data_IF_397787559474
#
_entry.id   IF_397787559474
#
_cell.length_a   1.000
_cell.length_b   1.000
_cell.length_c   1.000
_cell.angle_alpha   90.00
_cell.angle_beta   90.00
_cell.angle_gamma   90.00
#
_symmetry.space_group_name_H-M   'P 1'
#
loop_
_entity.id
_entity.type
_entity.pdbx_description
1 polymer ?
#
# COMPACT_ATOMS: atom_id res chain seq x y z
N UNK A 1 11.95 26.46 8.76
CA UNK A 1 10.90 26.98 7.76
C UNK A 1 11.26 25.26 6.83
N UNK A 2 10.91 24.00 7.93
CA UNK A 2 10.89 22.80 7.33
C UNK A 2 9.78 22.79 6.06
N UNK A 3 10.36 22.03 5.07
CA UNK A 3 9.23 22.10 4.02
C UNK A 3 7.83 21.65 4.34
N UNK A 4 7.03 22.53 3.68
CA UNK A 4 5.50 21.90 4.29
C UNK A 4 4.81 20.86 3.30
N UNK A 5 6.18 19.34 3.70
CA UNK A 5 5.68 18.21 2.46
C UNK A 5 4.45 17.41 3.62
N UNK A 6 3.30 17.05 2.75
CA UNK A 6 2.47 16.50 3.29
C UNK A 6 3.08 15.22 4.24
N UNK A 7 2.18 14.42 4.98
CA UNK A 7 2.52 13.16 5.51
C UNK A 7 1.59 12.41 5.07
N UNK A 8 1.50 11.28 4.88
CA UNK A 8 1.02 9.90 3.97
C UNK A 8 0.88 8.83 5.05
N UNK A 9 0.11 8.64 5.85
CA UNK A 9 -0.36 7.32 6.46
C UNK A 9 -0.98 6.40 6.04
N UNK A 10 -0.56 4.74 5.74
CA UNK A 10 -1.52 3.99 5.46
C UNK A 10 -1.46 2.93 6.19
N UNK A 11 -3.45 2.39 5.94
CA UNK A 11 -3.41 1.16 6.72
C UNK A 11 -4.23 0.06 5.65
N UNK A 12 -3.46 -1.07 6.18
CA UNK A 12 -3.91 -2.19 5.49
C UNK A 12 -5.44 -2.91 5.91
N UNK A 13 -6.41 -3.15 4.73
CA UNK A 13 -7.33 -4.46 4.47
C UNK A 13 -7.12 -5.27 6.37
N UNK A 14 -5.88 -5.83 6.26
CA UNK A 14 -5.77 -6.62 7.77
C UNK A 14 -5.75 -5.76 8.99
N UNK A 15 -5.28 -4.55 9.00
CA UNK A 15 -5.01 -3.60 10.44
C UNK A 15 -6.13 -3.25 10.38
N UNK A 16 -6.96 -2.77 9.69
CA UNK A 16 -8.52 -1.61 10.03
C UNK A 16 -9.18 -2.33 8.51
N UNK A 17 -10.34 -2.31 9.05
CA UNK A 17 -12.09 -3.08 7.99
C UNK A 17 -12.83 -2.31 8.82
N UNK A 18 -13.93 -2.89 8.50
CA UNK A 18 -15.32 -2.47 8.72
C UNK A 18 -15.82 -3.63 10.13
N UNK A 19 -15.18 -4.57 10.09
CA UNK A 19 -15.09 -5.35 10.99
C UNK A 19 -14.08 -5.08 12.17
N UNK A 20 -13.04 -4.21 12.35
CA UNK A 20 -12.20 -3.31 12.99
C UNK A 20 -10.85 -4.51 12.88
N UNK A 21 -10.45 -5.08 11.86
CA UNK A 21 -9.23 -6.18 11.37
C UNK A 21 -8.73 -6.63 12.76
N UNK A 22 -7.31 -6.50 12.76
CA UNK A 22 -6.73 -7.31 14.05
C UNK A 22 -6.01 -5.72 15.22
N UNK A 23 -6.71 -4.49 14.99
CA UNK A 23 -6.75 -3.45 15.78
C UNK A 23 -7.57 -2.75 16.51
N UNK A 24 -8.50 -3.43 16.30
CA UNK A 24 -10.17 -3.12 16.80
C UNK A 24 -10.38 -1.75 16.07
N UNK A 25 -9.94 -1.57 14.99
CA UNK A 25 -10.56 -0.08 14.49
C UNK A 25 -11.31 0.17 13.12
N UNK A 26 -12.06 0.72 12.99
CA UNK A 26 -12.72 0.95 11.73
C UNK A 26 -12.49 1.95 10.98
N UNK A 27 -12.17 2.31 10.16
CA UNK A 27 -11.37 3.11 8.95
C UNK A 27 -12.15 4.42 9.68
N UNK A 28 -12.76 4.87 10.45
CA UNK A 28 -13.49 6.20 10.86
C UNK A 28 -12.59 6.16 12.28
N UNK A 29 -12.57 4.69 12.89
CA UNK A 29 -12.07 5.30 14.16
C UNK A 29 -10.22 5.48 14.08
N UNK A 30 -9.63 4.85 13.05
CA UNK A 30 -8.45 5.08 12.89
C UNK A 30 -7.88 6.40 12.06
N UNK A 31 -8.81 6.98 11.19
CA UNK A 31 -8.55 8.27 11.09
C UNK A 31 -8.99 9.54 11.99
N UNK A 32 -9.79 9.01 12.68
CA UNK A 32 -10.09 10.06 14.22
C UNK A 32 -8.78 9.79 15.19
N UNK A 33 -8.26 8.66 15.07
CA UNK A 33 -7.24 8.30 16.10
C UNK A 33 -5.86 9.57 15.65
N UNK A 34 -5.63 8.99 13.75
CA UNK A 34 -4.16 9.88 13.51
C UNK A 34 -4.93 11.48 13.37
N UNK A 35 -6.24 11.83 13.46
CA UNK A 35 -6.17 13.33 13.47
C UNK A 35 -6.32 13.50 14.83
N UNK A 36 -6.50 13.03 16.14
CA UNK A 36 -6.21 13.23 16.98
C UNK A 36 -4.91 13.07 17.65
N UNK A 37 -3.88 12.39 17.24
CA UNK A 37 -2.17 12.73 17.25
C UNK A 37 -1.77 13.54 16.33
N UNK A 38 -2.04 13.81 15.52
CA UNK A 38 -1.48 15.22 14.60
C UNK A 38 -2.04 16.58 15.61
N UNK A 39 -3.26 16.40 16.29
CA UNK A 39 -3.76 18.11 16.45
C UNK A 39 -2.88 17.84 17.95
N UNK A 40 -2.58 16.68 18.74
CA UNK A 40 -1.47 16.94 20.36
C UNK A 40 -0.43 17.42 19.60
N UNK A 41 0.42 17.08 18.84
CA UNK A 41 1.16 16.88 18.45
C UNK A 41 1.78 18.19 17.44
N UNK A 42 0.49 19.08 17.21
CA UNK A 42 0.56 20.66 16.54
C UNK A 42 0.60 19.92 14.77
N UNK A 43 0.79 19.18 14.49
CA UNK A 43 0.62 18.90 12.80
C UNK A 43 -0.75 19.29 11.96
N UNK A 44 -0.56 20.36 10.73
CA UNK A 44 -1.80 20.33 10.30
C UNK A 44 -2.51 18.78 9.79
N UNK A 45 -3.73 18.95 10.26
CA UNK A 45 -4.32 18.11 9.17
C UNK A 45 -4.83 18.03 8.08
N UNK A 46 -4.70 19.12 6.99
CA UNK A 46 -3.99 19.85 6.09
C UNK A 46 -3.53 19.49 5.03
N UNK A 47 -2.24 18.99 5.85
CA UNK A 47 -1.24 18.01 5.41
C UNK A 47 -0.92 16.81 5.01
N UNK A 48 -2.10 16.46 6.56
CA UNK A 48 -2.40 14.32 6.64
C UNK A 48 -2.85 13.63 5.14
N UNK A 49 -2.37 13.05 4.91
CA UNK A 49 -2.89 12.53 3.26
C UNK A 49 -3.55 10.90 4.31
N UNK A 50 -4.41 9.87 4.22
CA UNK A 50 -4.64 9.10 4.04
C UNK A 50 -4.68 7.95 3.53
N UNK A 51 -4.34 6.65 3.30
CA UNK A 51 -4.05 5.67 2.31
C UNK A 51 -4.85 4.74 2.43
N UNK A 52 -5.66 3.70 1.65
CA UNK A 52 -5.62 2.27 1.92
C UNK A 52 -4.62 1.33 1.57
N UNK A 53 -4.36 0.22 2.02
CA UNK A 53 -3.34 -0.25 1.17
C UNK A 53 -3.84 -1.85 0.76
N UNK A 54 -3.32 -2.27 0.48
CA UNK A 54 -3.95 -3.64 -0.27
C UNK A 54 -5.34 -3.99 -0.22
N UNK A 55 -5.93 -2.94 -0.84
CA UNK A 55 -7.79 -3.11 -0.40
C UNK A 55 -8.26 -4.09 -1.53
N UNK A 56 -8.62 -4.99 -0.93
CA UNK A 56 -9.95 -5.95 -2.05
C UNK A 56 -9.95 -6.96 -0.99
N UNK A 57 -9.91 -8.37 -1.89
CA UNK A 57 -10.75 -9.53 -1.10
C UNK A 57 -9.34 -10.39 -0.54
N UNK A 58 -8.34 -9.47 -0.44
CA UNK A 58 -7.29 -10.69 0.53
C UNK A 58 -7.67 -11.16 2.23
N UNK A 59 -8.14 -10.10 2.68
CA UNK A 59 -8.46 -10.71 4.17
C UNK A 59 -9.75 -12.10 4.24
N UNK A 60 -10.36 -12.10 2.94
CA UNK A 60 -11.44 -12.97 3.31
C UNK A 60 -10.65 -14.33 2.08
N UNK A 61 -9.65 -14.51 1.77
CA UNK A 61 -9.62 -15.36 0.53
C UNK A 61 -9.75 -16.65 0.86
N UNK A 62 -9.97 -16.80 2.13
CA UNK A 62 -10.70 -18.13 2.60
C UNK A 62 -12.03 -18.32 2.36
N UNK A 63 -13.15 -17.36 1.60
CA UNK A 63 -14.21 -17.35 1.23
C UNK A 63 -14.32 -17.53 0.18
N UNK A 64 -15.36 -18.04 -0.68
CA UNK A 64 -15.83 -17.96 -2.53
C UNK A 64 -16.24 -16.32 -2.49
N UNK A 65 -15.24 -16.13 -4.11
CA UNK A 65 -15.30 -14.94 -4.38
C UNK A 65 -16.34 -14.16 -4.37
N UNK A 66 -17.29 -14.73 -4.77
CA UNK A 66 -18.67 -13.77 -4.61
C UNK A 66 -18.64 -12.82 -3.04
N UNK A 67 -18.66 -13.84 -2.22
CA UNK A 67 -18.42 -13.46 -0.83
C UNK A 67 -17.51 -12.45 -0.37
N UNK A 68 -16.08 -12.67 -0.81
CA UNK A 68 -14.94 -12.13 -0.50
C UNK A 68 -14.80 -10.41 -1.19
N UNK A 69 -15.74 -10.64 -2.11
CA UNK A 69 -15.75 -9.47 -3.43
C UNK A 69 -16.53 -8.64 -2.22
N UNK A 70 -17.96 -9.26 -1.72
CA UNK A 70 -19.00 -8.42 -1.12
C UNK A 70 -18.30 -7.66 0.11
N UNK A 71 -17.41 -8.52 0.73
CA UNK A 71 -16.77 -8.06 2.05
C UNK A 71 -15.92 -6.71 1.89
N UNK A 72 -15.17 -6.81 0.58
CA UNK A 72 -14.42 -5.81 0.14
C UNK A 72 -14.78 -4.75 -0.79
N UNK A 73 -15.97 -4.87 -1.50
CA UNK A 73 -17.08 -3.62 -1.38
C UNK A 73 -17.42 -2.82 -0.37
N UNK A 74 -17.69 -2.87 0.79
CA UNK A 74 -18.38 -3.09 2.32
C UNK A 74 -16.76 -2.25 2.55
N UNK A 75 -15.86 -2.93 2.42
CA UNK A 75 -13.99 -1.96 2.82
C UNK A 75 -13.72 -0.73 2.17
N UNK A 76 -13.93 -1.38 0.88
CA UNK A 76 -13.94 0.30 0.08
C UNK A 76 -15.00 1.57 0.00
N UNK A 77 -16.21 1.40 0.93
CA UNK A 77 -17.14 2.41 0.93
C UNK A 77 -16.83 2.89 2.55
N UNK A 78 -16.04 1.53 3.21
CA UNK A 78 -16.06 2.27 5.03
C UNK A 78 -14.96 3.35 4.70
N UNK A 79 -13.80 2.69 3.79
CA UNK A 79 -12.42 3.69 3.34
C UNK A 79 -12.93 4.80 2.93
N UNK A 80 -13.33 5.08 1.85
CA UNK A 80 -14.26 6.36 1.53
C UNK A 80 -14.78 7.35 2.17
N UNK A 81 -15.97 6.58 2.64
CA UNK A 81 -16.65 7.88 3.79
C UNK A 81 -16.15 7.78 5.03
N UNK A 82 -14.69 7.00 5.19
CA UNK A 82 -14.20 8.17 6.51
C UNK A 82 -12.91 8.99 6.07
N UNK A 83 -13.04 9.51 4.85
CA UNK A 83 -12.15 10.39 4.05
C UNK A 83 -10.66 9.56 3.85
N UNK A 84 -10.43 8.30 3.52
CA UNK A 84 -9.57 8.23 2.49
C UNK A 84 -9.25 8.49 1.51
N UNK A 85 -8.01 9.18 0.32
CA UNK A 85 -7.50 9.75 -0.56
C UNK A 85 -7.23 8.88 -1.42
N UNK A 86 -6.29 8.57 -0.99
CA UNK A 86 -5.51 7.20 -1.43
C UNK A 86 -5.81 6.33 -1.56
N UNK A 87 -5.83 4.97 -2.99
CA UNK A 87 -6.77 4.12 -2.59
C UNK A 87 -6.15 2.84 -3.38
N UNK A 88 -5.03 2.40 -3.12
CA UNK A 88 -4.58 0.52 -3.71
C UNK A 88 -5.61 -0.20 -3.93
N UNK A 89 -6.07 -0.45 -4.93
CA UNK A 89 -6.54 -1.56 -5.47
C UNK A 89 -6.15 -2.46 -5.58
N UNK A 90 -6.07 -3.90 -4.83
CA UNK A 90 -5.67 -5.11 -5.12
C UNK A 90 -6.64 -6.15 -5.09
N UNK A 91 -6.34 -6.69 -6.39
CA UNK A 91 -7.76 -7.99 -6.40
C UNK A 91 -6.72 -8.96 -6.90
N UNK A 92 -5.47 -9.21 -6.44
CA UNK A 92 -4.59 -10.56 -7.08
C UNK A 92 -4.90 -11.57 -6.33
N UNK A 93 -5.02 -11.50 -5.13
CA UNK A 93 -5.34 -12.97 -4.57
C UNK A 93 -6.54 -13.84 -5.10
N UNK A 94 -6.08 -15.11 -5.43
CA UNK A 94 -7.50 -15.80 -5.60
C UNK A 94 -8.06 -15.99 -3.89
N UNK A 95 -9.49 -16.38 -4.14
CA UNK A 95 -10.29 -16.67 -3.25
C UNK A 95 -10.55 -18.51 -3.23
N UNK A 96 -11.50 -18.88 -2.29
CA UNK A 96 -11.46 -20.29 -2.18
C UNK A 96 -11.56 -20.89 -3.97
N UNK A 97 -12.70 -20.37 -4.26
CA UNK A 97 -13.21 -20.81 -5.61
C UNK A 97 -12.63 -20.45 -6.89
N UNK A 98 -11.52 -19.97 -7.07
CA UNK A 98 -10.83 -19.40 -8.01
C UNK A 98 -9.67 -19.74 -8.74
N UNK A 99 -9.31 -20.25 -9.86
CA UNK A 99 -8.38 -20.24 -10.07
C UNK A 99 -6.95 -20.24 -9.64
N UNK A 100 -5.97 -20.48 -9.80
CA UNK A 100 -4.69 -20.58 -9.25
C UNK A 100 -3.28 -20.61 -10.17
N UNK A 101 -2.74 -18.99 -10.45
CA UNK A 101 -3.16 -17.76 -10.67
C UNK A 101 -4.33 -17.35 -10.71
N UNK A 102 -4.95 -16.29 -10.45
CA UNK A 102 -6.07 -15.15 -11.18
C UNK A 102 -5.29 -14.88 -12.82
N UNK A 103 -6.37 -14.50 -13.17
CA UNK A 103 -5.59 -13.60 -14.83
C UNK A 103 -5.97 -12.87 -14.74
N UNK A 104 -4.95 -11.68 -15.56
CA UNK A 104 -5.14 -10.02 -15.63
C UNK A 104 -6.56 -9.65 -15.38
N UNK A 105 -7.32 -10.20 -16.46
CA UNK A 105 -9.09 -10.10 -16.52
C UNK A 105 -9.74 -9.90 -15.33
N UNK A 106 -9.76 -10.90 -14.86
CA UNK A 106 -10.15 -11.20 -13.47
C UNK A 106 -9.78 -10.35 -12.57
N UNK A 107 -8.41 -9.85 -12.07
CA UNK A 107 -8.00 -9.27 -11.12
C UNK A 107 -8.05 -7.47 -11.26
N UNK A 108 -8.33 -7.02 -12.48
CA UNK A 108 -8.69 -5.74 -13.18
C UNK A 108 -10.44 -5.59 -13.20
N UNK A 109 -10.89 -6.70 -13.59
CA UNK A 109 -12.17 -6.68 -13.55
C UNK A 109 -12.92 -6.46 -11.70
N UNK A 110 -12.03 -6.93 -11.06
CA UNK A 110 -12.82 -7.10 -9.52
C UNK A 110 -11.97 -5.18 -9.14
N UNK A 111 -10.59 -5.25 -9.09
CA UNK A 111 -10.21 -3.67 -9.24
C UNK A 111 -11.57 -2.44 -9.99
N UNK A 112 -12.02 -2.62 -11.17
CA UNK A 112 -12.82 -1.72 -11.43
C UNK A 112 -14.23 -1.92 -10.97
N UNK A 113 -14.69 -2.85 -10.50
CA UNK A 113 -15.99 -3.53 -9.24
C UNK A 113 -15.39 -1.90 -8.14
N UNK A 114 -14.63 -2.44 -7.64
CA UNK A 114 -13.99 -1.53 -6.22
C UNK A 114 -13.65 0.08 -6.67
N UNK A 115 -13.20 0.58 -7.81
CA UNK A 115 -13.00 1.56 -7.84
C UNK A 115 -14.41 2.59 -8.33
N UNK A 116 -15.60 1.90 -9.04
CA UNK A 116 -16.88 2.24 -9.22
C UNK A 116 -17.55 2.45 -7.75
N UNK A 117 -16.98 1.84 -7.08
CA UNK A 117 -18.03 1.61 -5.18
C UNK A 117 -16.83 3.04 -4.86
N UNK A 118 -15.92 3.41 -4.69
CA UNK A 118 -14.83 4.01 -4.50
C UNK A 118 -15.91 5.54 -5.30
N UNK A 119 -15.64 5.62 -6.38
CA UNK A 119 -15.98 6.98 -7.09
C UNK A 119 -17.25 7.42 -6.43
N UNK A 120 -18.25 6.23 -6.56
CA UNK A 120 -20.41 6.31 -5.81
C UNK A 120 -19.76 7.20 -4.53
N UNK A 121 -18.88 6.35 -3.63
CA UNK A 121 -19.29 6.93 -2.45
C UNK A 121 -18.68 8.10 -2.25
N UNK A 122 -17.61 8.46 -2.55
CA UNK A 122 -17.01 9.64 -2.59
C UNK A 122 -17.57 11.19 -3.14
N UNK A 123 -18.70 11.12 -4.17
CA UNK A 123 -19.45 11.65 -4.92
C UNK A 123 -20.66 11.52 -3.62
N UNK A 124 -21.35 10.54 -3.36
CA UNK A 124 -22.45 11.02 -2.51
C UNK A 124 -22.19 11.13 -0.84
N UNK A 125 -20.81 10.72 -0.62
CA UNK A 125 -20.25 11.29 0.40
C UNK A 125 -19.60 12.91 0.89
N UNK A 126 -19.27 13.33 -0.29
CA UNK A 126 -18.20 14.52 -0.24
C UNK A 126 -18.63 15.52 -1.50
N UNK A 127 -19.67 14.95 -2.39
CA UNK A 127 -20.18 15.99 -3.70
C UNK A 127 -18.81 16.04 -4.78
N UNK A 128 -18.29 15.75 -4.65
CA UNK A 128 -16.74 15.51 -5.45
C UNK A 128 -16.52 14.32 -5.65
N UNK A 129 -15.38 14.25 -6.60
CA UNK A 129 -14.59 13.18 -7.61
C UNK A 129 -13.26 13.33 -7.75
N UNK A 130 -12.05 13.32 -6.37
CA UNK A 130 -11.11 13.64 -5.92
C UNK A 130 -10.15 12.26 -5.72
N UNK A 131 -10.72 11.46 -5.64
CA UNK A 131 -9.66 9.94 -4.79
C UNK A 131 -8.79 10.00 -6.00
N UNK A 132 -7.52 9.29 -5.69
CA UNK A 132 -6.37 9.16 -6.85
C UNK A 132 -6.02 7.66 -6.23
N UNK A 133 -5.54 6.41 -7.51
CA UNK A 133 -5.13 5.43 -7.30
C UNK A 133 -4.26 4.69 -7.34
N UNK A 134 -3.94 3.81 -6.78
CA UNK A 134 -2.66 2.54 -6.93
C UNK A 134 -3.44 1.29 -7.46
N UNK A 135 -2.54 0.47 -8.22
CA UNK A 135 -3.17 -0.66 -8.93
C UNK A 135 -1.92 -1.56 -8.76
N UNK A 136 -2.25 -2.83 -9.28
CA UNK A 136 -1.13 -3.82 -9.59
C UNK A 136 -1.03 -4.16 -7.87
N UNK A 137 0.24 -5.49 -7.85
CA UNK A 137 0.68 -6.05 -6.92
C UNK A 137 2.11 -6.55 -6.94
N UNK A 138 2.92 -6.59 -5.98
CA UNK A 138 4.07 -6.56 -6.25
C UNK A 138 4.01 -8.30 -5.74
N UNK A 139 4.73 -9.50 -7.07
CA UNK A 139 4.77 -10.67 -6.37
C UNK A 139 6.38 -11.14 -6.42
N UNK A 140 6.06 -11.80 -5.38
CA UNK A 140 6.24 -12.77 -4.35
C UNK A 140 4.92 -10.97 -3.20
N UNK A 141 3.53 -11.15 -2.49
CA UNK A 141 3.30 -10.37 -1.85
C UNK A 141 4.18 -10.22 -0.46
N UNK A 142 4.38 -9.38 -0.10
CA UNK A 142 5.60 -8.66 0.75
C UNK A 142 5.11 -9.09 2.20
N UNK A 143 6.02 -9.24 2.78
CA UNK A 143 6.00 -9.45 4.48
C UNK A 143 7.04 -10.58 4.97
N UNK A 144 8.23 -9.94 4.44
CA UNK A 144 9.68 -11.02 4.61
C UNK A 144 9.18 -12.28 4.29
N UNK A 145 10.17 -12.82 3.44
CA UNK A 145 10.24 -14.05 2.67
C UNK A 145 10.65 -14.99 4.25
N UNK A 146 9.66 -15.70 4.21
CA UNK A 146 9.62 -16.83 5.18
C UNK A 146 10.23 -17.99 5.01
N UNK A 147 11.07 -17.83 3.52
CA UNK A 147 12.04 -18.34 2.65
C UNK A 147 13.04 -18.00 2.62
N UNK A 148 14.09 -18.25 2.56
CA UNK A 148 15.71 -17.90 2.55
C UNK A 148 15.51 -17.08 1.01
N UNK A 149 15.73 -15.80 0.83
CA UNK A 149 15.77 -14.86 -0.54
C UNK A 149 16.62 -15.62 -1.20
N UNK A 150 15.65 -15.69 -2.34
CA UNK A 150 16.31 -16.40 -3.95
C UNK A 150 16.02 -15.05 -4.82
N UNK A 151 17.18 -15.14 -5.46
CA UNK A 151 17.18 -13.72 -6.57
C UNK A 151 15.99 -13.23 -6.93
N UNK A 152 15.55 -11.92 -6.52
CA UNK A 152 13.82 -11.51 -6.94
C UNK A 152 14.41 -10.80 -8.34
N UNK A 153 13.42 -11.33 -9.06
CA UNK A 153 12.98 -10.98 -10.52
C UNK A 153 12.96 -9.14 -10.39
N UNK A 154 13.19 -8.45 -10.84
CA UNK A 154 12.32 -7.05 -11.33
C UNK A 154 11.11 -7.35 -12.35
N UNK A 155 10.15 -6.83 -11.94
CA UNK A 155 9.14 -6.64 -12.63
C UNK A 155 9.60 -6.07 -14.52
N UNK A 156 9.36 -7.36 -15.09
CA UNK A 156 9.07 -6.67 -16.65
C UNK A 156 8.18 -5.60 -17.00
N UNK A 157 9.01 -4.54 -17.96
CA UNK A 157 8.36 -3.86 -18.39
C UNK A 157 6.72 -4.44 -19.79
N UNK A 158 7.04 -5.38 -20.08
CA UNK A 158 5.67 -6.39 -20.49
C UNK A 158 4.96 -6.41 -19.43
N UNK A 159 5.17 -7.09 -18.80
CA UNK A 159 4.20 -7.98 -17.37
C UNK A 159 3.67 -6.37 -16.94
N UNK A 160 3.88 -5.24 -16.70
CA UNK A 160 3.79 -3.89 -16.09
C UNK A 160 2.83 -2.89 -17.46
N UNK A 161 3.03 -3.66 -18.16
CA UNK A 161 2.04 -2.49 -19.22
C UNK A 161 0.61 -3.64 -19.57
N UNK A 162 0.68 -4.51 -19.81
CA UNK A 162 -0.26 -5.88 -19.77
C UNK A 162 -1.07 -5.66 -18.50
N UNK A 163 -0.77 -5.16 -17.20
CA UNK A 163 -1.39 -4.82 -16.10
C UNK A 163 -2.16 -3.64 -16.57
N UNK A 164 -1.22 -2.33 -16.67
CA UNK A 164 -2.12 -0.98 -17.31
C UNK A 164 -2.96 -1.68 -18.39
N UNK A 165 -3.07 -2.37 -19.04
CA UNK A 165 -4.19 -2.70 -20.29
C UNK A 165 -5.37 -2.90 -19.89
N UNK A 166 -4.81 -4.39 -19.06
CA UNK A 166 -6.22 -4.96 -18.11
C UNK A 166 -6.77 -4.10 -17.50
N UNK A 167 -6.08 -3.12 -16.88
CA UNK A 167 -7.37 -2.13 -15.77
C UNK A 167 -7.63 -1.29 -16.38
N UNK A 168 -6.88 -0.33 -17.81
CA UNK A 168 -7.71 0.36 -18.56
C UNK A 168 -9.21 -0.31 -18.98
N UNK A 169 -9.03 -1.16 -19.76
CA UNK A 169 -10.23 -2.05 -20.66
C UNK A 169 -11.16 -2.43 -19.31
N UNK A 170 -10.74 -2.56 -18.15
CA UNK A 170 -11.76 -2.88 -17.02
C UNK A 170 -12.58 -1.61 -16.81
N UNK A 171 -11.68 -0.52 -16.43
CA UNK A 171 -12.36 0.65 -16.23
C UNK A 171 -13.18 0.91 -17.13
N UNK A 172 -13.01 1.17 -18.76
CA UNK A 172 -13.40 1.13 -19.70
C UNK A 172 -15.24 0.40 -19.94
N UNK A 173 -15.07 -0.55 -19.55
CA UNK A 173 -16.15 -1.43 -19.28
C UNK A 173 -16.94 -1.17 -18.07
N UNK A 174 -16.71 -0.73 -17.12
CA UNK A 174 -17.48 -0.14 -16.06
C UNK A 174 -18.06 1.37 -16.20
N UNK A 175 -17.57 2.11 -16.94
CA UNK A 175 -17.97 3.63 -18.03
C UNK A 175 -16.82 4.57 -16.56
N UNK A 176 -15.64 4.10 -16.44
CA UNK A 176 -14.76 4.95 -15.22
C UNK A 176 -13.40 5.23 -15.95
N UNK A 177 -13.63 5.50 -17.26
CA UNK A 177 -12.37 6.11 -18.52
C UNK A 177 -11.61 7.61 -17.89
N UNK A 178 -12.70 8.37 -17.50
CA UNK A 178 -12.56 9.42 -17.01
C UNK A 178 -11.64 9.59 -15.49
N UNK A 179 -11.13 8.25 -14.78
CA UNK A 179 -10.46 7.87 -13.53
C UNK A 179 -9.11 7.86 -13.96
N UNK A 180 -9.02 7.25 -15.48
CA UNK A 180 -7.40 6.82 -15.40
C UNK A 180 -6.22 8.57 -15.35
N UNK A 181 -6.57 9.36 -15.52
CA UNK A 181 -5.43 10.17 -15.07
C UNK A 181 -5.13 10.40 -13.67
N UNK A 182 -6.03 9.81 -12.71
CA UNK A 182 -6.18 9.38 -11.48
C UNK A 182 -5.78 8.41 -10.79
N UNK A 183 -5.26 7.33 -11.63
CA UNK A 183 -4.48 6.35 -11.68
C UNK A 183 -2.75 6.82 -11.52
N UNK A 184 -2.61 7.05 -10.33
CA UNK A 184 -0.80 7.40 -10.07
C UNK A 184 -0.12 6.76 -9.99
N UNK A 185 -0.74 5.36 -9.37
CA UNK A 185 0.21 4.18 -9.03
C UNK A 185 0.63 2.83 -9.74
N UNK A 186 1.49 1.99 -10.08
CA UNK A 186 1.72 1.23 -10.37
C UNK A 186 1.98 0.49 -9.52
N UNK A 187 2.03 -0.70 -8.83
CA UNK A 187 3.07 -1.63 -7.94
C UNK A 187 3.96 -2.38 -8.73
N UNK A 188 4.92 -2.52 -8.35
CA UNK A 188 5.94 -3.37 -9.20
C UNK A 188 7.11 -3.78 -8.28
N UNK A 189 7.88 -4.92 -9.03
CA UNK A 189 9.12 -5.30 -7.95
C UNK A 189 10.14 -4.38 -8.48
N UNK A 190 10.82 -3.37 -7.38
CA UNK A 190 12.05 -3.23 -8.07
C UNK A 190 13.08 -3.76 -7.90
N UNK A 191 13.10 -4.98 -7.54
CA UNK A 191 14.48 -5.97 -6.19
C UNK A 191 14.88 -5.48 -5.64
N UNK A 192 13.97 -5.01 -4.60
CA UNK A 192 14.05 -4.63 -3.47
C UNK A 192 13.15 -5.53 -2.50
N UNK A 193 13.93 -6.25 -1.02
CA UNK A 193 13.43 -6.98 -0.25
C UNK A 193 14.13 -7.03 1.19
N UNK A 194 13.96 -7.79 2.37
CA UNK A 194 14.39 -7.99 3.21
C UNK A 194 13.73 -9.45 3.43
N UNK A 195 14.29 -10.21 4.77
CA UNK A 195 14.08 -11.25 5.47
C UNK A 195 14.51 -10.74 7.20
N UNK A 196 14.56 -12.03 7.32
CA UNK A 196 14.80 -11.95 9.03
C UNK A 196 16.41 -12.26 9.30
N UNK A 197 17.26 -12.09 8.37
CA UNK A 197 18.40 -12.05 8.02
C UNK A 197 19.49 -11.03 7.55
N UNK A 198 18.77 -10.42 5.79
CA UNK A 198 19.27 -10.35 4.65
C UNK A 198 18.48 -8.98 4.16
N UNK A 199 19.13 -7.89 3.48
CA UNK A 199 18.44 -6.70 3.29
C UNK A 199 18.56 -7.33 1.47
N UNK A 200 17.99 -7.31 0.61
CA UNK A 200 18.15 -7.37 -0.73
C UNK A 200 18.36 -5.40 -1.46
N UNK A 201 19.64 -5.13 -1.69
CA UNK A 201 19.62 -3.84 -1.88
C UNK A 201 19.07 -3.87 -3.27
N UNK A 202 18.59 -2.65 -3.44
CA UNK A 202 18.20 -1.93 -4.94
C UNK A 202 19.63 -1.70 -6.06
N UNK A 203 19.32 -2.61 -7.15
CA UNK A 203 20.23 -2.42 -8.17
C UNK A 203 19.56 -1.48 -9.25
N UNK A 204 19.96 -0.39 -9.65
CA UNK A 204 19.40 0.66 -10.67
C UNK A 204 19.52 0.17 -11.95
N UNK A 205 20.73 -0.45 -12.21
CA UNK A 205 21.18 -0.88 -13.33
C UNK A 205 19.69 -2.14 -14.10
N UNK A 206 19.51 -2.85 -13.48
CA UNK A 206 17.79 -3.78 -13.50
C UNK A 206 17.12 -3.24 -13.77
N UNK A 207 16.75 -1.78 -13.23
CA UNK A 207 14.97 -1.42 -13.37
C UNK A 207 15.01 -0.61 -14.65
N UNK A 208 16.63 -0.12 -14.95
CA UNK A 208 16.38 0.71 -16.18
C UNK A 208 15.16 0.79 -17.29
N UNK A 209 15.15 -0.15 -17.99
CA UNK A 209 13.98 -0.70 -18.72
C UNK A 209 12.68 -0.53 -17.98
N UNK A 210 12.05 -0.91 -17.39
CA UNK A 210 10.97 -0.65 -16.41
C UNK A 210 11.07 1.30 -15.87
N UNK A 211 12.31 1.68 -15.44
CA UNK A 211 11.87 2.81 -15.36
C UNK A 211 11.54 3.92 -16.55
N UNK A 212 12.66 3.51 -17.86
CA UNK A 212 11.89 4.37 -18.95
C UNK A 212 10.60 4.13 -19.71
N UNK A 213 10.25 2.42 -19.29
CA UNK A 213 8.86 2.55 -19.72
C UNK A 213 7.28 3.25 -18.80
N UNK A 214 8.08 3.77 -17.99
CA UNK A 214 6.90 4.66 -17.30
C UNK A 214 6.90 6.44 -17.68
N UNK A 215 8.00 6.62 -18.43
CA UNK A 215 8.10 8.20 -18.59
C UNK A 215 7.11 8.38 -19.76
N UNK A 216 6.90 6.72 -20.81
CA UNK A 216 5.26 6.86 -21.71
C UNK A 216 4.26 7.52 -21.02
N UNK A 217 3.82 7.52 -19.73
CA UNK A 217 2.79 7.73 -18.58
C UNK A 217 2.81 9.13 -18.08
N UNK A 218 1.91 10.13 -18.57
CA UNK A 218 1.83 11.30 -18.11
C UNK A 218 1.56 11.04 -16.21
N UNK A 219 1.01 10.52 -15.72
CA UNK A 219 0.17 10.93 -14.37
C UNK A 219 0.70 9.52 -13.36
N UNK A 220 2.14 8.45 -14.05
CA UNK A 220 1.70 7.31 -13.54
C UNK A 220 2.75 7.22 -12.78
N UNK A 221 3.41 7.03 -11.07
CA UNK A 221 4.74 6.51 -11.02
C UNK A 221 4.83 4.86 -10.36
N UNK A 222 5.89 4.72 -10.04
CA UNK A 222 5.90 3.41 -9.15
C UNK A 222 5.61 3.60 -8.19
N UNK A 223 5.08 2.98 -7.06
CA UNK A 223 4.84 2.80 -6.06
C UNK A 223 5.59 1.32 -5.68
N UNK A 224 6.79 1.38 -4.82
CA UNK A 224 7.70 0.18 -4.09
C UNK A 224 7.17 -0.34 -2.60
N UNK A 225 6.59 -1.31 -2.97
CA UNK A 225 6.71 -1.90 -1.36
C UNK A 225 7.84 -2.47 -0.87
N UNK A 226 8.39 -2.81 0.79
CA UNK A 226 9.35 -3.38 1.30
C UNK A 226 10.24 -2.69 1.21
N UNK A 227 10.61 -1.21 0.95
CA UNK A 227 11.72 -0.38 0.62
C UNK A 227 12.77 0.03 2.34
N UNK A 228 11.84 -0.90 3.67
CA UNK A 228 12.58 -0.69 4.64
C UNK A 228 14.00 -1.30 4.58
N UNK A 229 14.98 -0.73 5.68
CA UNK A 229 16.52 -0.72 5.58
C UNK A 229 17.31 -0.83 4.41
N UNK A 230 16.80 -0.31 2.89
CA UNK A 230 17.55 0.34 1.88
C UNK A 230 18.23 1.64 2.75
N UNK A 231 19.29 1.96 1.86
CA UNK A 231 20.47 2.50 2.44
C UNK A 231 19.99 3.96 1.66
N UNK A 232 20.38 4.99 2.44
CA UNK A 232 19.47 6.64 1.70
C UNK A 232 19.99 6.73 0.19
N UNK A 233 20.89 5.98 -0.22
CA UNK A 233 21.65 6.64 -1.39
C UNK A 233 20.80 5.26 -2.32
N UNK A 234 19.90 4.45 -1.74
CA UNK A 234 19.61 3.61 -2.81
C UNK A 234 17.54 4.01 -2.65
N UNK A 235 17.56 4.44 -1.73
CA UNK A 235 16.13 5.62 -1.51
C UNK A 235 16.05 6.54 -2.40
N UNK A 236 17.22 7.17 -2.73
CA UNK A 236 17.49 8.01 -3.35
C UNK A 236 16.83 7.66 -4.75
N UNK A 237 18.07 6.65 -5.78
CA UNK A 237 17.61 6.37 -6.93
C UNK A 237 16.76 5.92 -7.01
N UNK A 238 16.20 5.28 -6.26
CA UNK A 238 14.42 4.51 -6.35
C UNK A 238 13.26 5.84 -6.53
N UNK A 239 14.03 6.77 -6.26
CA UNK A 239 12.87 7.82 -6.82
C UNK A 239 13.06 8.53 -8.11
N UNK A 240 14.57 8.59 -8.16
CA UNK A 240 14.70 9.07 -9.72
C UNK A 240 14.69 8.33 -10.70
N UNK A 241 14.16 6.60 -10.50
CA UNK A 241 14.13 5.80 -11.23
C UNK A 241 12.86 5.66 -11.39
N UNK A 242 12.00 6.74 -11.11
CA UNK A 242 10.35 6.85 -10.71
C UNK A 242 9.26 5.92 -9.98
N UNK A 243 10.41 4.92 -9.41
CA UNK A 243 9.57 4.79 -7.70
C UNK A 243 9.56 5.71 -7.02
N UNK A 244 8.36 6.68 -7.20
CA UNK A 244 8.36 7.99 -6.24
C UNK A 244 7.24 7.65 -4.84
N UNK A 245 6.42 6.67 -4.69
CA UNK A 245 5.88 6.07 -3.76
C UNK A 245 6.71 5.21 -2.63
N UNK A 246 7.60 5.04 -1.60
CA UNK A 246 7.99 4.33 -1.23
C UNK A 246 7.87 4.28 0.31
N UNK A 247 6.76 2.41 0.09
CA UNK A 247 6.51 1.91 1.73
C UNK A 247 7.01 1.29 2.58
N UNK A 248 7.18 2.33 4.04
CA UNK A 248 7.60 1.73 4.85
C UNK A 248 7.09 1.46 6.50
N UNK A 249 7.35 0.55 6.93
CA UNK A 249 6.86 0.03 7.79
C UNK A 249 7.67 -0.84 8.84
N UNK A 250 7.84 -2.21 8.73
CA UNK A 250 8.78 -2.76 9.42
C UNK A 250 10.22 -2.30 9.78
N UNK A 251 10.84 -0.99 9.36
CA UNK A 251 11.95 -0.39 9.70
C UNK A 251 11.28 0.51 10.57
N UNK A 252 10.41 1.45 10.97
CA UNK A 252 9.91 1.98 11.88
C UNK A 252 9.93 1.57 13.31
N UNK A 253 8.96 0.56 13.37
CA UNK A 253 8.95 -0.38 13.98
C UNK A 253 10.15 -1.04 14.70
N UNK A 254 11.17 -1.75 13.62
CA UNK A 254 12.52 -2.47 14.12
C UNK A 254 13.03 -0.86 15.22
N UNK A 255 13.40 0.27 14.53
CA UNK A 255 13.86 0.56 14.98
C UNK A 255 13.62 0.94 16.48
N UNK A 256 12.18 1.74 16.67
CA UNK A 256 11.24 1.83 17.99
C UNK A 256 11.96 0.52 19.11
N UNK A 257 11.49 -0.63 18.41
CA UNK A 257 12.08 -1.53 19.46
C UNK A 257 13.41 -1.39 20.47
N UNK A 258 14.77 -1.21 19.19
CA UNK A 258 15.72 -0.83 19.81
C UNK A 258 15.77 -0.05 20.67
N UNK A 259 15.34 1.21 20.70
CA UNK A 259 15.40 2.09 21.59
C UNK A 259 14.90 1.70 22.71
N UNK A 260 13.70 0.87 22.54
CA UNK A 260 12.67 0.48 24.06
C UNK A 260 14.06 -0.42 24.62
N UNK A 261 14.89 -1.35 23.58
CA UNK A 261 15.18 -2.51 24.17
C UNK A 261 16.67 -1.75 25.05
N UNK A 262 17.54 -0.90 24.24
CA UNK A 262 18.55 -0.38 24.69
C UNK A 262 17.99 0.96 25.87
N UNK A 263 16.57 1.40 26.36
CA UNK A 263 16.10 1.83 27.65
C UNK A 263 15.81 0.63 28.72
N UNK A 264 15.42 0.22 28.54
CA UNK A 264 15.46 -1.81 29.33
C UNK A 264 16.52 -2.04 29.72
N UNK A 265 17.84 -1.97 28.71
CA UNK A 265 19.05 -2.25 29.42
C UNK A 265 19.45 -0.89 30.34
N UNK A 266 18.93 0.40 30.29
CA UNK A 266 20.21 1.21 31.06
C UNK A 266 19.22 0.84 32.06
N UNK A 267 17.61 0.75 32.62
CA UNK A 267 16.62 0.48 33.54
C UNK A 267 17.69 -0.31 34.23
N UNK A 268 17.75 -1.52 34.07
CA UNK A 268 18.20 -2.70 34.71
C UNK A 268 19.70 -2.32 35.00
N UNK A 269 20.93 -1.30 34.83
CA UNK A 269 21.66 -0.67 35.35
C UNK A 269 21.60 0.66 36.58
N UNK A 270 20.28 1.08 36.01
CA UNK A 270 20.26 2.44 37.05
C UNK A 270 19.02 2.27 38.44
N UNK A 271 18.60 0.65 37.96
CA UNK A 271 17.65 0.86 39.18
C UNK A 271 17.67 -0.60 40.06
N UNK A 272 17.49 -0.10 41.40
CA UNK A 272 17.59 -1.43 41.86
C UNK A 272 16.57 -2.34 42.10
N UNK A 273 16.87 -3.83 41.69
CA UNK A 273 15.85 -4.84 41.43
C UNK A 273 14.89 -4.98 42.11
N UNK A 274 14.67 -4.40 43.21
CA UNK A 274 13.24 -4.24 43.96
C UNK A 274 12.20 -3.63 43.39
N UNK A 275 12.58 -2.15 42.48
CA UNK A 275 11.87 -1.71 42.12
C UNK A 275 11.44 -1.18 40.38
N UNK A 276 11.97 -2.29 39.55
CA UNK A 276 11.77 -2.49 38.29
C UNK A 276 10.03 -2.86 38.17
N UNK A 277 9.44 -2.64 37.25
CA UNK A 277 7.98 -3.03 36.78
C UNK A 277 7.39 -4.26 36.74
#
# INVERSE_FOLDING_TARGET
HSQQTPLLIEATSNQVDQFGGYTGMSPADFYGFVCKLAGSLGFPTSQLILGGDHLGPTRWQNLPALQAMANADDLIRSYVAAGFKKIHLDCSMSCEDDPVPLTDAIVAGRAARLAKIAETTCLEQFGVADLVYVIGTEVPVPGGAHETLTELEVTTPEAARATLEAHRHAFEKEGLSDIWPRIIGLVVQPGVEFDHAQVCDYQPHKAVALSEMVEAYDTLVFEAHSTDYQTPQALRQLVKDHFAILKVGPALTFALREALFSLAAIEEELLPAKACS
#
